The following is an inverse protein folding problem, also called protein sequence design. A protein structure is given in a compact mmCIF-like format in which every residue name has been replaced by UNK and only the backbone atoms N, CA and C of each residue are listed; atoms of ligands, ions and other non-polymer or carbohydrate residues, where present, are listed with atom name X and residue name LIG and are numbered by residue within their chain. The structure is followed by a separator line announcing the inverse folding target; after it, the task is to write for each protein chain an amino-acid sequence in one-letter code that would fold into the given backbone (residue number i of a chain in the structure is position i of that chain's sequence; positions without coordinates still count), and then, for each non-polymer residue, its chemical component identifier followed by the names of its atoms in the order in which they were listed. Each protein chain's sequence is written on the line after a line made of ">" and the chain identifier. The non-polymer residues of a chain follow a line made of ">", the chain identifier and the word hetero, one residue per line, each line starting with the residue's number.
data_IF_773051521455
#
_entry.id   IF_773051521455
#
_cell.length_a   1.000
_cell.length_b   1.000
_cell.length_c   1.000
_cell.angle_alpha   90.00
_cell.angle_beta   90.00
_cell.angle_gamma   90.00
#
_symmetry.space_group_name_H-M   'P 1'
#
loop_
_entity.id
_entity.type
_entity.pdbx_description
1 polymer ?
#
# COMPACT_ATOMS: atom_id res chain seq x y z
N UNK A 1 23.56 -20.30 4.44
CA UNK A 1 23.25 -19.84 6.07
C UNK A 1 22.85 -18.81 5.77
N UNK A 2 21.69 -18.29 6.07
CA UNK A 2 21.45 -16.33 6.02
C UNK A 2 22.39 -15.83 6.70
N UNK A 3 23.13 -15.13 6.64
CA UNK A 3 24.10 -14.05 7.45
C UNK A 3 22.79 -13.32 8.48
N UNK A 4 22.86 -13.76 9.55
CA UNK A 4 21.92 -13.47 10.91
C UNK A 4 22.76 -12.18 11.30
N UNK A 5 21.81 -10.55 10.65
CA UNK A 5 22.33 -9.63 11.21
C UNK A 5 21.94 -9.32 12.73
N UNK A 6 22.80 -8.58 13.54
CA UNK A 6 22.31 -8.61 14.93
C UNK A 6 20.54 -8.12 15.43
N UNK A 7 19.76 -9.15 16.26
CA UNK A 7 18.35 -8.91 16.41
C UNK A 7 18.07 -7.06 16.46
N UNK A 8 17.47 -6.95 15.52
CA UNK A 8 16.44 -6.24 15.60
C UNK A 8 15.44 -5.61 16.56
N UNK A 9 15.61 -4.65 17.66
CA UNK A 9 14.99 -4.82 18.66
C UNK A 9 13.15 -4.67 18.06
N UNK A 10 12.76 -4.46 17.09
CA UNK A 10 11.06 -4.15 17.14
C UNK A 10 10.74 -5.07 15.97
N UNK A 11 11.80 -6.36 15.54
CA UNK A 11 11.48 -7.23 14.36
C UNK A 11 11.34 -8.49 15.27
N UNK A 12 10.30 -9.40 14.76
CA UNK A 12 9.70 -10.87 14.54
C UNK A 12 9.59 -11.65 13.45
N UNK A 13 10.20 -12.62 13.33
CA UNK A 13 10.44 -13.40 12.09
C UNK A 13 9.63 -14.79 12.73
N UNK A 14 8.73 -14.79 11.67
CA UNK A 14 7.01 -15.96 11.95
C UNK A 14 7.16 -17.02 10.58
N UNK A 15 7.65 -16.24 9.62
CA UNK A 15 7.96 -16.89 8.35
C UNK A 15 8.20 -16.03 7.18
N UNK A 16 9.15 -16.10 5.95
CA UNK A 16 9.32 -15.58 5.10
C UNK A 16 9.26 -16.43 3.69
N UNK A 17 9.40 -15.53 2.91
CA UNK A 17 9.43 -15.65 1.36
C UNK A 17 10.66 -16.25 0.93
N UNK A 18 10.54 -17.04 0.45
CA UNK A 18 12.37 -17.34 -0.55
C UNK A 18 12.53 -16.31 -1.06
N UNK A 19 14.19 -16.36 -1.03
CA UNK A 19 14.67 -15.35 -1.45
C UNK A 19 14.89 -15.06 -3.29
N UNK A 20 14.37 -15.81 -3.35
CA UNK A 20 13.99 -15.64 -4.85
C UNK A 20 12.51 -15.88 -5.46
N UNK A 21 11.70 -15.11 -4.82
CA UNK A 21 10.22 -15.48 -5.15
C UNK A 21 10.11 -14.43 -5.70
N UNK A 22 9.14 -14.81 -6.95
CA UNK A 22 8.79 -13.96 -8.50
C UNK A 22 8.22 -12.67 -8.24
N UNK A 23 7.58 -12.14 -6.86
CA UNK A 23 6.75 -10.88 -6.70
C UNK A 23 7.93 -9.54 -6.89
N UNK A 24 7.91 -9.05 -5.87
CA UNK A 24 8.75 -7.56 -5.63
C UNK A 24 10.43 -7.65 -5.94
N UNK A 25 10.52 -7.48 -7.33
CA UNK A 25 12.38 -8.22 -7.29
C UNK A 25 13.04 -7.03 -6.97
N UNK A 26 13.17 -6.25 -5.30
CA UNK A 26 14.65 -5.79 -5.00
C UNK A 26 15.77 -6.88 -5.34
N UNK A 27 16.81 -6.51 -6.36
CA UNK A 27 17.83 -7.16 -6.34
C UNK A 27 18.83 -6.94 -6.01
N UNK A 28 19.06 -5.73 -5.22
CA UNK A 28 20.54 -5.36 -4.97
C UNK A 28 20.16 -4.00 -3.95
N UNK A 29 21.18 -3.38 -2.86
CA UNK A 29 20.79 -2.79 -2.26
C UNK A 29 21.28 -1.26 -2.89
N UNK A 30 21.11 -1.56 -4.25
CA UNK A 30 21.06 0.26 -5.14
C UNK A 30 19.41 0.56 -5.47
N UNK A 31 18.86 -0.73 -6.10
CA UNK A 31 17.28 -0.73 -6.27
C UNK A 31 16.86 -0.34 -4.72
N UNK A 32 17.06 -0.68 -3.52
CA UNK A 32 16.68 -0.35 -2.33
C UNK A 32 16.69 1.09 -1.27
N UNK A 33 17.97 1.48 -1.87
CA UNK A 33 18.52 3.18 -2.03
C UNK A 33 17.48 3.44 -3.06
N UNK A 34 17.27 3.42 -4.38
CA UNK A 34 16.66 4.20 -4.84
C UNK A 34 15.10 3.88 -4.46
N UNK A 35 14.19 3.06 -4.06
CA UNK A 35 13.03 2.74 -3.48
C UNK A 35 13.22 3.90 -2.44
N UNK A 36 13.34 3.75 -1.29
CA UNK A 36 13.55 4.52 -0.56
C UNK A 36 13.36 6.20 -0.42
N UNK A 37 14.11 6.03 -1.43
CA UNK A 37 14.46 7.78 -2.02
C UNK A 37 13.29 8.57 -3.00
N UNK A 38 12.48 7.31 -3.29
CA UNK A 38 11.39 7.52 -4.26
C UNK A 38 10.42 7.50 -3.31
N UNK A 39 9.96 6.77 -2.22
CA UNK A 39 8.88 6.86 -1.35
C UNK A 39 9.07 7.94 -0.20
N UNK A 40 10.32 8.55 0.29
CA UNK A 40 10.62 9.58 1.41
C UNK A 40 10.01 10.97 -0.51
N UNK A 41 10.17 10.84 -0.82
CA UNK A 41 10.39 12.20 -1.74
C UNK A 41 9.94 12.20 -2.97
N UNK A 42 9.11 11.29 -3.91
CA UNK A 42 8.43 11.56 -4.71
C UNK A 42 6.83 11.56 -4.50
N UNK A 43 6.47 13.10 -5.07
CA UNK A 43 4.74 13.26 -4.88
C UNK A 43 3.93 12.02 -4.52
N UNK A 44 3.62 11.39 -5.33
CA UNK A 44 3.15 10.28 -5.15
C UNK A 44 2.46 9.84 -3.90
N UNK A 45 3.92 8.95 -3.91
CA UNK A 45 4.13 8.23 -1.90
C UNK A 45 3.60 9.48 -1.23
N UNK A 46 3.85 10.35 -1.06
CA UNK A 46 3.87 11.43 0.18
C UNK A 46 2.48 11.84 -0.39
N UNK A 47 1.88 11.93 -1.10
CA UNK A 47 0.06 12.74 -1.24
C UNK A 47 -0.72 11.33 -1.16
N UNK A 48 -0.46 10.11 -1.41
CA UNK A 48 -1.05 8.84 -0.91
C UNK A 48 -1.16 8.45 0.70
N UNK A 49 0.05 8.79 1.18
CA UNK A 49 0.05 8.38 2.82
C UNK A 49 -0.77 9.67 3.62
N UNK A 50 -0.61 11.08 3.04
CA UNK A 50 -1.87 12.19 3.64
C UNK A 50 -2.83 11.58 3.39
N UNK A 51 -3.54 11.23 1.89
CA UNK A 51 -4.84 10.75 1.47
C UNK A 51 -5.29 9.44 2.79
N UNK A 52 -4.71 8.67 2.91
CA UNK A 52 -4.45 7.43 4.23
C UNK A 52 -5.16 8.10 5.60
N UNK A 53 -4.50 8.99 5.72
CA UNK A 53 -4.35 9.76 7.30
C UNK A 53 -5.45 10.65 7.33
N UNK A 54 -6.07 11.15 6.32
CA UNK A 54 -7.04 12.16 6.08
C UNK A 54 -8.62 11.08 6.11
N UNK A 55 -8.40 10.09 5.43
CA UNK A 55 -9.33 8.83 5.51
C UNK A 55 -9.85 8.46 6.45
N UNK A 56 -8.62 8.09 7.39
CA UNK A 56 -8.20 7.57 8.50
C UNK A 56 -9.34 8.17 9.76
N UNK A 57 -9.00 9.15 9.47
CA UNK A 57 -9.41 10.47 10.29
C UNK A 57 -10.64 10.98 10.14
N UNK A 58 -11.35 10.99 9.36
CA UNK A 58 -12.56 10.72 8.78
C UNK A 58 -13.52 9.54 8.91
N UNK A 59 -12.99 8.65 9.19
CA UNK A 59 -13.61 7.39 9.17
C UNK A 59 -13.69 6.85 11.19
N UNK A 60 -13.20 7.85 11.64
CA UNK A 60 -13.08 8.48 13.17
C UNK A 60 -11.55 7.67 13.83
N UNK A 61 -10.76 6.78 12.97
CA UNK A 61 -10.08 5.82 13.26
C UNK A 61 -8.65 7.49 13.42
N UNK A 62 -8.12 7.70 14.59
CA UNK A 62 -7.36 8.45 15.06
C UNK A 62 -6.18 8.11 15.79
N UNK A 63 -4.86 8.96 15.87
CA UNK A 63 -3.66 8.07 17.55
C UNK A 63 -4.50 8.37 18.60
N UNK A 64 -4.23 7.28 19.78
CA UNK A 64 -3.69 6.87 19.26
C UNK A 64 -4.19 4.62 18.72
N UNK A 65 -4.79 4.67 17.62
CA UNK A 65 -5.79 3.87 17.11
C UNK A 65 -4.36 3.01 16.84
N UNK A 66 -4.29 1.69 16.73
CA UNK A 66 -3.89 0.30 16.60
C UNK A 66 -3.97 -0.17 15.41
N UNK A 67 -2.84 0.33 14.25
CA UNK A 67 -2.88 -0.61 12.87
C UNK A 67 -2.23 -1.39 12.87
N UNK A 68 -3.08 -2.31 12.02
CA UNK A 68 -1.97 -3.43 11.47
C UNK A 68 -2.11 -3.23 9.92
N UNK A 69 -0.78 -3.35 9.66
CA UNK A 69 -0.17 -2.76 7.95
C UNK A 69 0.17 -4.10 7.33
N UNK A 70 -0.86 -4.71 6.31
CA UNK A 70 -0.20 -6.41 5.84
C UNK A 70 0.08 -5.74 4.74
N UNK A 71 1.38 -6.47 4.56
CA UNK A 71 1.95 -6.43 2.63
C UNK A 71 2.91 -4.76 3.17
N UNK A 72 3.41 -4.65 4.23
CA UNK A 72 3.97 -3.07 4.48
C UNK A 72 5.13 -2.71 3.64
N UNK A 73 6.03 -3.89 3.29
CA UNK A 73 7.21 -3.53 2.37
C UNK A 73 8.19 -3.09 3.30
N UNK A 74 8.56 -2.03 2.65
CA UNK A 74 9.63 -0.95 3.28
C UNK A 74 9.17 -0.07 4.53
N UNK A 75 8.22 -0.41 4.65
CA UNK A 75 7.18 0.53 5.95
C UNK A 75 7.08 2.28 5.43
N UNK A 76 6.53 2.14 4.31
CA UNK A 76 6.31 4.05 3.88
C UNK A 76 4.85 4.18 4.21
N UNK A 77 3.96 3.51 4.34
CA UNK A 77 2.94 4.24 5.09
C UNK A 77 3.17 3.78 6.79
N UNK A 78 3.49 2.62 7.24
CA UNK A 78 3.81 2.23 8.59
C UNK A 78 4.72 3.27 8.94
N UNK A 79 5.93 3.73 8.70
CA UNK A 79 6.79 4.78 9.35
C UNK A 79 5.74 6.57 9.06
N UNK A 80 5.42 6.52 8.40
CA UNK A 80 4.11 7.72 7.87
C UNK A 80 3.10 7.82 9.17
N UNK A 81 2.41 6.39 9.42
CA UNK A 81 1.54 6.43 10.57
C UNK A 81 2.17 6.59 11.95
N UNK A 82 3.02 5.86 12.17
CA UNK A 82 3.61 5.55 13.31
C UNK A 82 4.45 7.37 13.83
N UNK A 83 4.86 7.78 13.05
CA UNK A 83 5.48 9.65 13.50
C UNK A 83 4.27 10.10 13.92
N UNK A 84 3.04 9.70 13.61
CA UNK A 84 1.62 10.85 13.49
C UNK A 84 0.87 10.06 14.66
N UNK A 85 1.67 9.29 15.53
CA UNK A 85 0.95 8.34 16.52
C UNK A 85 0.48 7.49 16.66
N UNK A 86 0.07 6.85 15.69
CA UNK A 86 -0.64 5.76 15.60
C UNK A 86 0.33 4.42 15.96
N UNK A 87 -0.38 3.45 17.03
CA UNK A 87 1.04 2.48 17.00
C UNK A 87 0.36 1.15 16.41
N UNK A 88 1.23 1.35 15.20
CA UNK A 88 1.74 0.38 14.04
C UNK A 88 2.43 -0.46 14.01
N UNK A 89 1.80 -1.91 13.60
CA UNK A 89 2.50 -3.25 13.63
C UNK A 89 2.41 -3.56 12.02
N UNK A 90 3.72 -3.54 11.22
CA UNK A 90 3.96 -4.13 10.15
C UNK A 90 4.31 -5.49 9.95
N UNK A 91 3.52 -5.69 8.56
CA UNK A 91 3.53 -7.32 8.29
C UNK A 91 4.00 -7.54 6.87
N UNK A 92 5.24 -7.95 6.67
CA UNK A 92 5.36 -8.89 5.35
C UNK A 92 6.20 -9.50 5.26
N UNK A 93 6.33 -10.47 3.78
CA UNK A 93 6.98 -11.65 3.68
C UNK A 93 8.32 -11.79 3.41
N UNK A 94 9.02 -10.30 3.48
CA UNK A 94 10.45 -9.73 2.48
C UNK A 94 11.42 -9.43 3.65
N UNK A 95 12.30 -10.45 4.15
CA UNK A 95 13.08 -10.16 5.51
C UNK A 95 13.29 -8.81 5.41
N UNK A 96 14.57 -8.46 4.49
CA UNK A 96 14.90 -6.96 3.40
C UNK A 96 13.91 -5.93 3.68
N UNK A 97 12.93 -6.13 3.28
CA UNK A 97 11.81 -4.86 3.16
C UNK A 97 11.11 -4.76 4.59
N UNK A 98 11.08 -5.62 5.41
CA UNK A 98 10.47 -5.25 6.84
C UNK A 98 11.95 -4.88 7.98
N UNK A 99 13.33 -5.33 7.59
CA UNK A 99 14.22 -4.70 8.35
C UNK A 99 14.42 -3.53 7.82
N UNK A 100 14.18 -3.05 6.99
CA UNK A 100 14.53 -1.29 6.58
C UNK A 100 12.84 -0.94 6.92
N UNK A 101 12.09 -1.38 6.92
CA UNK A 101 10.94 -0.90 7.69
C UNK A 101 10.99 -0.40 9.33
N UNK A 102 11.55 -1.66 10.02
CA UNK A 102 11.97 -1.62 11.72
C UNK A 102 13.51 -0.41 11.48
N UNK A 103 14.25 -0.14 10.67
CA UNK A 103 15.50 1.01 10.79
C UNK A 103 14.69 2.16 10.41
N UNK A 104 13.41 2.74 9.89
CA UNK A 104 12.87 3.62 9.68
C UNK A 104 11.70 4.13 10.56
N UNK A 105 11.10 3.35 11.25
CA UNK A 105 10.09 3.72 12.19
C UNK A 105 10.30 2.80 13.87
N UNK A 106 11.81 2.67 14.48
CA UNK A 106 12.10 2.14 15.62
C UNK A 106 10.83 2.21 16.68
N UNK A 107 9.91 2.83 16.78
CA UNK A 107 8.51 3.07 17.44
C UNK A 107 7.86 2.28 16.53
N UNK A 108 7.66 1.60 16.04
CA UNK A 108 6.29 0.93 15.28
C UNK A 108 7.01 -0.89 15.51
N UNK A 109 6.15 -2.14 15.54
CA UNK A 109 6.52 -3.64 15.61
C UNK A 109 6.52 -3.71 14.45
N UNK A 110 7.67 -4.50 13.96
CA UNK A 110 7.40 -5.28 12.22
C UNK A 110 7.64 -7.17 12.35
N UNK A 111 7.16 -7.42 11.74
CA UNK A 111 7.24 -8.85 11.46
C UNK A 111 7.30 -9.09 10.08
N UNK A 112 8.50 -10.21 9.58
CA UNK A 112 8.40 -11.04 8.86
C UNK A 112 7.32 -12.55 8.79
N UNK A 113 6.42 -12.12 7.63
CA UNK A 113 5.34 -13.40 7.76
C UNK A 113 5.15 -13.65 6.40
N UNK A 114 4.56 -14.35 5.44
CA UNK A 114 4.24 -14.77 4.42
C UNK A 114 2.71 -14.43 4.13
N UNK A 115 2.10 -13.96 4.17
CA UNK A 115 0.53 -13.53 4.48
C UNK A 115 -0.07 -14.39 3.30
N UNK A 116 0.11 -15.03 2.80
CA UNK A 116 0.02 -16.23 1.81
C UNK A 116 -0.24 -17.52 2.16
N UNK A 117 0.89 -17.87 3.58
CA UNK A 117 0.87 -18.93 4.31
C UNK A 117 -0.19 -19.21 5.31
N UNK A 118 -1.23 -18.02 5.74
CA UNK A 118 -2.19 -17.68 6.37
C UNK A 118 -1.99 -17.00 7.26
N UNK A 119 -2.91 -16.44 7.78
CA UNK A 119 -3.15 -15.29 9.11
C UNK A 119 -3.11 -15.99 10.88
N UNK A 120 -2.83 -17.28 10.37
CA UNK A 120 -3.19 -18.09 11.81
C UNK A 120 -1.65 -17.24 12.68
N UNK A 121 -0.61 -17.32 12.55
CA UNK A 121 0.85 -16.58 13.24
C UNK A 121 0.89 -15.02 13.55
N UNK A 122 -0.53 -14.36 13.15
CA UNK A 122 -0.85 -13.19 13.81
C UNK A 122 -1.90 -12.86 14.56
N UNK A 123 -2.53 -14.31 14.71
CA UNK A 123 -4.04 -14.11 15.90
C UNK A 123 -3.71 -13.98 16.82
N UNK A 124 -2.16 -14.06 17.63
CA UNK A 124 -1.60 -13.25 19.21
C UNK A 124 -1.49 -12.01 18.87
N UNK A 125 -1.60 -11.42 18.16
CA UNK A 125 -1.71 -9.50 17.95
C UNK A 125 -2.56 -9.11 18.16
N UNK A 126 -3.67 -9.52 18.48
CA UNK A 126 -5.19 -8.81 19.52
C UNK A 126 -5.54 -8.30 18.19
N UNK A 127 -6.60 -7.94 19.04
CA UNK A 127 -7.32 -6.73 17.70
C UNK A 127 -7.03 -5.25 17.23
N UNK A 128 -6.84 -5.08 16.19
CA UNK A 128 -6.34 -3.84 15.21
C UNK A 128 -7.89 -2.98 15.58
N UNK A 129 -7.64 -1.48 15.77
CA UNK A 129 -8.94 -0.44 15.49
C UNK A 129 -8.66 -0.15 13.71
N UNK A 130 -7.63 -0.89 13.30
CA UNK A 130 -7.31 -0.26 11.49
C UNK A 130 -6.74 -1.66 11.37
N UNK A 131 -7.03 -2.61 9.72
CA UNK A 131 -6.33 -3.64 8.87
C UNK A 131 -6.16 -2.74 7.86
N UNK A 132 -4.97 -2.22 7.16
CA UNK A 132 -4.51 -1.53 5.79
C UNK A 132 -3.75 -3.03 5.17
N UNK A 133 -4.19 -2.60 3.86
CA UNK A 133 -4.16 -3.44 2.60
C UNK A 133 -3.42 -2.50 1.32
N UNK A 134 -2.61 -1.85 1.66
CA UNK A 134 -2.44 -0.33 0.91
C UNK A 134 -1.09 -0.97 -0.46
N UNK A 135 -2.30 -1.52 -1.26
CA UNK A 135 -1.46 -2.15 -2.83
C UNK A 135 -0.98 -3.37 -2.78
N UNK A 136 -1.27 -4.34 -2.16
CA UNK A 136 -1.41 -5.14 -1.50
C UNK A 136 -2.09 -6.68 -2.42
N UNK A 137 -3.45 -6.15 -2.95
CA UNK A 137 -4.52 -7.24 -3.46
C UNK A 137 -4.33 -7.14 -4.91
N UNK A 138 -3.82 -6.28 -6.06
CA UNK A 138 -3.20 -6.76 -7.11
C UNK A 138 -1.83 -7.66 -7.32
N UNK A 139 -1.83 -8.00 -5.93
CA UNK A 139 -0.24 -8.96 -5.97
C UNK A 139 -0.98 -10.59 -6.07
N UNK A 140 -2.19 -10.25 -5.10
CA UNK A 140 -2.65 -12.08 -4.38
C UNK A 140 -3.18 -12.25 -5.55
N UNK A 141 -3.42 -14.03 -5.65
CA UNK A 141 -4.38 -15.07 -6.46
C UNK A 141 -5.38 -14.90 -5.49
N UNK A 142 -5.27 -14.84 -4.41
CA UNK A 142 -6.64 -14.98 -3.77
C UNK A 142 -7.31 -13.71 -2.77
N UNK A 143 -7.41 -12.44 -3.35
CA UNK A 143 -7.64 -11.20 -2.83
C UNK A 143 -8.84 -11.19 -2.04
N UNK A 144 -9.94 -11.76 -2.10
CA UNK A 144 -11.30 -12.10 -1.50
C UNK A 144 -10.62 -12.91 -0.06
N UNK A 145 -10.15 -14.17 0.32
CA UNK A 145 -9.63 -14.41 1.57
C UNK A 145 -8.69 -13.77 2.08
N UNK A 146 -7.22 -12.64 1.38
CA UNK A 146 -6.65 -11.70 2.13
C UNK A 146 -7.95 -10.63 3.03
N UNK A 147 -8.95 -10.34 2.09
CA UNK A 147 -9.66 -9.44 2.87
C UNK A 147 -10.37 -9.80 4.22
N UNK A 148 -10.71 -11.19 3.86
CA UNK A 148 -11.30 -12.12 5.15
C UNK A 148 -10.56 -11.72 6.28
N UNK A 149 -9.11 -12.74 6.07
CA UNK A 149 -8.29 -12.69 7.18
C UNK A 149 -8.19 -11.27 7.72
N UNK A 150 -7.56 -9.91 6.89
CA UNK A 150 -7.67 -9.10 8.06
C UNK A 150 -8.56 -8.25 8.71
N UNK A 151 -10.41 -9.12 8.14
CA UNK A 151 -11.44 -9.12 8.75
C UNK A 151 -11.41 -9.28 10.37
N UNK A 152 -10.58 -10.35 9.78
CA UNK A 152 -10.27 -11.57 11.74
C UNK A 152 -9.46 -10.56 12.14
N UNK A 153 -8.87 -10.02 12.22
CA UNK A 153 -7.55 -9.40 13.09
C UNK A 153 -8.51 -7.95 13.01
N UNK A 154 -9.40 -7.16 12.49
CA UNK A 154 -10.00 -6.05 12.96
C UNK A 154 -11.49 -6.37 14.28
N UNK A 155 -11.13 -5.26 15.08
CA UNK A 155 -11.97 -5.57 16.46
C UNK A 155 -13.52 -5.42 16.03
N UNK A 156 -14.54 -5.75 16.48
CA UNK A 156 -15.67 -5.35 16.08
C UNK A 156 -16.34 -4.01 16.33
N UNK A 157 -16.33 -3.76 15.29
CA UNK A 157 -16.62 -1.56 14.53
C UNK A 157 -15.28 -1.21 14.12
N UNK A 158 -14.62 -2.38 14.05
CA UNK A 158 -12.93 -1.79 13.42
C UNK A 158 -13.13 -1.72 12.37
N UNK A 159 -11.98 -1.10 11.44
CA UNK A 159 -12.16 -0.74 9.60
C UNK A 159 -10.58 -1.57 9.21
N UNK A 160 -11.27 -2.40 7.73
CA UNK A 160 -10.21 -2.86 6.70
C UNK A 160 -10.05 -1.62 5.85
N UNK A 161 -9.12 -1.36 5.85
CA UNK A 161 -8.88 -0.18 4.75
C UNK A 161 -7.69 -0.67 3.59
N UNK A 162 -7.99 -0.06 2.48
CA UNK A 162 -6.78 -0.25 1.61
C UNK A 162 -6.49 0.80 -0.05
N UNK A 163 -5.70 0.62 -0.35
CA UNK A 163 -5.27 1.25 -1.81
C UNK A 163 -5.09 0.18 -2.48
N UNK A 164 -5.39 0.39 -4.04
CA UNK A 164 -5.24 -0.27 -5.69
C UNK A 164 -5.33 0.53 -6.61
N UNK A 165 -4.17 0.12 -7.59
CA UNK A 165 -4.36 0.52 -8.98
C UNK A 165 -5.59 0.29 -9.64
N UNK A 166 -5.76 1.63 -10.08
CA UNK A 166 -6.97 1.53 -10.84
C UNK A 166 -6.73 1.61 -12.72
N UNK A 167 -8.02 1.41 -13.50
CA UNK A 167 -7.95 1.64 -14.62
C UNK A 167 -7.22 0.58 -15.14
N UNK A 168 -7.22 0.13 -15.78
CA UNK A 168 -6.75 -1.35 -17.29
C UNK A 168 -6.27 -0.18 -17.57
N UNK A 169 -6.88 0.39 -18.72
CA UNK A 169 -6.29 1.63 -19.42
C UNK A 169 -5.04 2.06 -19.77
N UNK A 170 -4.53 1.93 -17.68
CA UNK A 170 -3.50 2.20 -17.51
C UNK A 170 -2.24 1.41 -17.16
N UNK A 171 -2.54 0.10 -17.39
CA UNK A 171 -1.67 -1.01 -17.53
C UNK A 171 -0.47 -0.47 -18.34
N UNK A 172 0.99 -1.08 -17.65
CA UNK A 172 1.75 -0.95 -18.47
C UNK A 172 3.42 -1.76 -18.00
N UNK A 173 4.50 -1.81 -18.41
CA UNK A 173 5.35 -2.97 -18.20
C UNK A 173 6.17 -2.35 -16.66
N UNK A 174 5.70 -1.00 -16.00
CA UNK A 174 5.50 -0.74 -14.41
C UNK A 174 4.92 -1.66 -13.87
N UNK A 175 3.06 -1.87 -14.13
CA UNK A 175 2.63 -3.21 -13.46
C UNK A 175 3.21 -4.67 -13.55
N UNK A 176 4.23 -5.04 -14.36
CA UNK A 176 4.62 -6.26 -14.87
C UNK A 176 5.28 -6.14 -14.20
N UNK A 177 6.52 -5.31 -13.50
CA UNK A 177 7.74 -5.32 -12.97
C UNK A 177 7.26 -5.41 -11.64
N UNK A 178 6.11 -4.26 -11.21
CA UNK A 178 5.56 -4.42 -9.58
C UNK A 178 5.51 -5.58 -9.24
N UNK A 179 4.99 -6.81 -10.44
CA UNK A 179 4.53 -7.82 -10.15
C UNK A 179 2.92 -7.67 -9.53
N UNK A 180 2.06 -7.04 -10.79
CA UNK A 180 0.80 -6.76 -10.26
C UNK A 180 0.15 -7.29 -11.71
N UNK A 181 -0.81 -8.41 -10.85
CA UNK A 181 -1.80 -9.05 -11.90
C UNK A 181 -3.03 -7.88 -12.68
N UNK A 182 -3.54 -7.31 -12.01
CA UNK A 182 -4.56 -6.34 -12.53
C UNK A 182 -4.63 -4.88 -11.62
N UNK A 183 -5.17 -4.63 -12.40
CA UNK A 183 -5.78 -2.89 -12.17
C UNK A 183 -7.32 -3.27 -11.93
N UNK A 184 -7.83 -2.29 -10.69
CA UNK A 184 -8.80 -2.52 -10.26
C UNK A 184 -9.88 -1.69 -10.89
N UNK A 185 -11.16 -1.98 -11.33
CA UNK A 185 -12.53 -1.26 -11.56
C UNK A 185 -13.19 -0.87 -10.66
N UNK A 186 -13.88 0.27 -10.66
CA UNK A 186 -14.63 0.23 -8.98
C UNK A 186 -15.92 -0.71 -8.90
N UNK A 187 -16.29 -1.21 -10.07
CA UNK A 187 -17.26 -2.16 -9.96
C UNK A 187 -16.70 -3.47 -9.54
N UNK A 188 -15.63 -4.08 -10.15
CA UNK A 188 -15.36 -5.16 -9.57
C UNK A 188 -14.39 -4.94 -8.38
N UNK A 189 -13.85 -4.02 -7.70
CA UNK A 189 -13.63 -4.00 -6.30
C UNK A 189 -14.54 -4.11 -5.28
N UNK A 190 -15.43 -3.35 -5.60
CA UNK A 190 -16.69 -3.54 -5.25
C UNK A 190 -17.37 -4.70 -4.93
N UNK A 191 -17.42 -5.83 -6.45
CA UNK A 191 -18.09 -6.77 -6.48
C UNK A 191 -17.12 -8.07 -5.23
N UNK A 192 -15.72 -7.82 -5.40
CA UNK A 192 -14.71 -8.48 -4.70
C UNK A 192 -14.92 -8.22 -2.77
N UNK A 193 -15.39 -7.07 -2.30
CA UNK A 193 -15.56 -6.72 -1.21
C UNK A 193 -16.74 -7.23 -0.79
N UNK A 194 -17.84 -7.16 -1.51
CA UNK A 194 -19.21 -7.62 -1.50
C UNK A 194 -18.76 -9.25 -0.72
N UNK A 195 -18.13 -9.91 -1.27
CA UNK A 195 -17.98 -11.35 -0.78
C UNK A 195 -17.43 -11.80 0.58
N UNK A 196 -17.47 -10.54 1.44
CA UNK A 196 -17.14 -10.46 3.29
C UNK A 196 -18.15 -10.35 4.27
N UNK A 197 -19.38 -11.23 4.10
CA UNK A 197 -21.09 -10.68 4.78
C UNK A 197 -20.60 -10.46 6.32
N UNK A 198 -19.08 -10.25 6.84
CA UNK A 198 -19.07 -10.56 8.18
C UNK A 198 -18.93 -8.69 8.11
N UNK A 199 -18.78 -8.10 7.16
CA UNK A 199 -18.68 -6.52 6.79
C UNK A 199 -19.72 -5.73 6.29
N UNK A 200 -19.73 -4.11 6.65
CA UNK A 200 -20.31 -3.39 5.77
C UNK A 200 -19.32 -2.50 4.98
N UNK A 201 -19.58 -2.14 3.98
CA UNK A 201 -18.48 -1.64 2.76
C UNK A 201 -19.21 -0.14 3.20
N UNK A 202 -18.09 0.68 3.32
CA UNK A 202 -18.64 1.67 3.82
C UNK A 202 -18.00 2.80 2.52
N UNK A 203 -16.78 2.72 1.72
CA UNK A 203 -16.65 3.49 0.72
C UNK A 203 -15.61 2.26 -0.18
N UNK A 204 -16.14 2.97 -1.65
CA UNK A 204 -15.23 2.60 -2.78
C UNK A 204 -15.21 3.77 -3.27
N UNK A 205 -13.78 4.31 -3.44
CA UNK A 205 -13.76 6.45 -3.63
C UNK A 205 -12.40 6.04 -5.01
N UNK A 206 -12.37 6.67 -6.30
CA UNK A 206 -11.08 6.77 -7.07
C UNK A 206 -10.42 7.87 -6.37
N UNK A 207 -8.91 7.93 -6.01
CA UNK A 207 -7.76 9.01 -5.73
C UNK A 207 -6.93 9.13 -7.45
N UNK A 208 -6.74 10.21 -6.75
CA UNK A 208 -5.55 11.07 -8.02
C UNK A 208 -5.95 10.59 -9.76
N UNK A 209 -6.96 11.52 -9.51
CA UNK A 209 -7.76 11.78 -10.86
C UNK A 209 -7.26 12.53 -11.80
N UNK A 210 -6.56 13.75 -11.13
CA UNK A 210 -5.64 14.59 -12.12
C UNK A 210 -4.47 14.25 -12.53
N UNK A 211 -3.83 12.67 -12.53
CA UNK A 211 -2.76 12.18 -12.90
C UNK A 211 -3.12 11.37 -13.80
N UNK A 212 -4.45 10.94 -14.27
CA UNK A 212 -5.24 9.73 -15.26
C UNK A 212 -4.92 10.47 -16.55
N UNK A 213 -4.68 11.57 -16.93
CA UNK A 213 -5.05 12.01 -18.53
C UNK A 213 -3.29 11.98 -18.82
N UNK A 214 -2.46 12.22 -17.78
CA UNK A 214 -1.16 12.47 -18.01
C UNK A 214 -0.04 10.66 -17.79
N UNK A 215 -0.58 9.89 -17.40
CA UNK A 215 -0.05 8.42 -17.44
C UNK A 215 -0.54 8.05 -18.28
N UNK A 216 -2.32 8.44 -19.15
CA UNK A 216 -2.27 7.51 -19.99
C UNK A 216 -1.76 8.12 -21.14
N UNK A 217 -0.80 9.40 -21.67
CA UNK A 217 -0.48 9.81 -22.48
C UNK A 217 1.06 9.01 -22.40
N UNK A 218 1.51 9.17 -21.39
CA UNK A 218 3.02 8.49 -21.05
C UNK A 218 3.21 7.03 -21.50
N UNK A 219 2.19 6.64 -20.43
CA UNK A 219 2.17 4.92 -21.03
C UNK A 219 1.67 4.53 -22.65
N UNK A 220 1.27 5.03 -23.38
CA UNK A 220 1.38 5.27 -24.68
C UNK A 220 1.98 5.72 -25.48
N UNK A 221 2.86 7.04 -24.88
CA UNK A 221 4.31 7.04 -25.86
C UNK A 221 5.44 6.61 -25.50
N UNK A 222 5.57 5.62 -24.26
CA UNK A 222 6.61 4.83 -23.45
C UNK A 222 7.04 3.78 -24.21
N UNK A 223 6.38 3.44 -25.03
CA UNK A 223 6.07 2.11 -25.28
C UNK A 223 7.42 0.98 -25.87
N UNK A 224 8.34 1.79 -26.55
CA UNK A 224 9.62 1.13 -26.50
C UNK A 224 10.86 1.91 -25.83
N UNK A 225 10.86 1.24 -24.81
CA UNK A 225 12.32 1.37 -23.85
C UNK A 225 12.67 -0.45 -23.11
N UNK A 226 14.09 -0.43 -22.89
CA UNK A 226 14.65 -1.48 -22.72
C UNK A 226 14.06 -1.60 -20.93
N UNK A 227 13.70 -3.00 -20.74
CA UNK A 227 13.14 -3.43 -19.56
C UNK A 227 13.79 -3.16 -18.22
N UNK A 228 15.45 -2.98 -18.61
CA UNK A 228 16.26 -2.18 -17.32
C UNK A 228 15.93 -1.15 -17.02
N UNK A 229 15.60 -0.03 -17.85
CA UNK A 229 15.28 1.14 -17.71
C UNK A 229 14.62 1.51 -17.24
N UNK A 230 13.57 0.88 -17.70
CA UNK A 230 12.06 0.76 -16.92
C UNK A 230 11.59 1.27 -15.61
N UNK A 231 12.40 0.08 -14.84
CA UNK A 231 12.63 0.15 -13.49
C UNK A 231 13.24 1.25 -12.82
N UNK A 232 14.24 1.27 -13.14
CA UNK A 232 14.94 2.39 -12.35
C UNK A 232 14.11 3.92 -12.72
N UNK A 233 13.75 4.27 -14.02
CA UNK A 233 13.14 5.48 -14.16
C UNK A 233 11.50 5.35 -13.62
N UNK A 234 11.04 4.51 -12.86
CA UNK A 234 10.22 4.81 -12.27
C UNK A 234 9.92 5.08 -10.53
N UNK A 235 10.92 4.63 -10.43
CA UNK A 235 11.48 5.31 -8.83
C UNK A 235 12.45 6.60 -9.47
N UNK A 236 12.31 7.06 -10.01
CA UNK A 236 13.15 8.54 -10.20
C UNK A 236 12.23 9.50 -9.76
N UNK A 237 12.73 9.96 -8.85
CA UNK A 237 11.92 11.80 -8.25
C UNK A 237 12.01 12.67 -9.49
N UNK A 238 10.63 13.04 -9.34
CA UNK A 238 11.08 14.37 -10.84
C UNK A 238 11.90 15.49 -9.74
N UNK A 239 12.30 16.53 -11.00
CA UNK A 239 12.71 17.77 -10.43
C UNK A 239 11.90 18.60 -9.70
N UNK A 240 12.20 18.97 -8.63
CA UNK A 240 12.00 19.56 -7.38
C UNK A 240 10.91 20.40 -7.12
N UNK A 241 10.78 21.38 -8.20
CA UNK A 241 9.82 22.07 -8.55
C UNK A 241 8.33 21.51 -9.49
N UNK A 242 8.60 20.28 -10.43
CA UNK A 242 7.31 19.33 -11.07
C UNK A 242 7.32 18.88 -9.88
N UNK A 243 7.94 17.93 -9.07
CA UNK A 243 7.44 17.20 -7.80
C UNK A 243 7.07 17.96 -7.06
N UNK A 244 7.12 19.20 -6.79
CA UNK A 244 6.03 19.87 -5.60
C UNK A 244 5.01 20.49 -6.44
N UNK A 245 4.74 20.86 -7.10
CA UNK A 245 3.53 20.96 -8.16
C UNK A 245 2.97 19.53 -7.97
N UNK A 246 3.10 18.77 -8.45
CA UNK A 246 2.39 17.37 -8.27
C UNK A 246 1.69 17.46 -7.11
N UNK A 247 2.59 17.47 -5.89
CA UNK A 247 2.19 16.97 -4.82
C UNK A 247 1.11 18.08 -4.15
N UNK A 248 0.84 19.25 -4.75
CA UNK A 248 0.41 19.97 -4.84
C UNK A 248 -0.80 19.99 -5.13
N UNK A 249 -0.85 19.80 -6.18
CA UNK A 249 -2.11 19.45 -6.94
C UNK A 249 -3.29 18.33 -6.73
N UNK A 250 -1.93 16.79 -5.88
CA UNK A 250 -2.75 16.03 -5.42
C UNK A 250 -3.63 16.44 -3.86
N UNK A 251 -2.90 17.24 -3.50
CA UNK A 251 -3.36 17.50 -2.22
C UNK A 251 -4.34 18.49 -1.91
N UNK A 252 -4.98 19.16 -3.34
CA UNK A 252 -5.90 20.21 -3.72
C UNK A 252 -6.48 19.16 -4.05
N UNK A 253 -6.96 18.20 -4.81
CA UNK A 253 -7.59 16.63 -5.24
C UNK A 253 -8.19 15.80 -4.10
N UNK A 254 -7.16 15.78 -3.02
CA UNK A 254 -7.59 14.96 -1.65
C UNK A 254 -8.41 15.75 -1.18
N UNK A 255 -8.24 17.33 -1.24
CA UNK A 255 -9.52 18.40 -0.02
C UNK A 255 -10.75 18.47 -0.62
N UNK A 256 -10.76 18.39 -1.75
CA UNK A 256 -12.43 18.10 -2.99
C UNK A 256 -12.46 16.83 -2.86
N UNK A 257 -12.04 15.83 -2.33
CA UNK A 257 -12.61 14.84 -2.10
C UNK A 257 -14.19 14.40 -1.96
N UNK A 258 -14.46 15.03 -1.09
CA UNK A 258 -15.83 14.55 -0.71
C UNK A 258 -17.09 15.26 -1.76
N UNK A 259 -16.56 16.49 -2.49
CA UNK A 259 -17.00 17.01 -3.73
C UNK A 259 -16.74 16.15 -4.92
N UNK A 260 -15.85 15.13 -5.19
CA UNK A 260 -15.28 14.70 -6.48
C UNK A 260 -15.83 12.97 -6.09
N UNK A 261 -15.53 12.06 -4.83
CA UNK A 261 -16.26 11.09 -4.89
C UNK A 261 -17.60 10.64 -5.22
N UNK A 262 -18.54 11.25 -5.72
CA UNK A 262 -19.91 10.91 -5.85
C UNK A 262 -19.88 11.22 -7.51
N UNK A 263 -18.50 11.67 -8.27
CA UNK A 263 -18.55 11.69 -9.30
C UNK A 263 -18.01 10.75 -9.92
N UNK A 264 -18.75 10.19 -11.19
CA UNK A 264 -18.29 9.27 -12.37
C UNK A 264 -16.51 9.06 -12.81
N UNK A 265 -15.96 10.07 -12.42
CA UNK A 265 -14.39 10.54 -12.76
C UNK A 265 -13.63 9.58 -12.16
N UNK A 266 -12.86 9.23 -13.24
CA UNK A 266 -12.26 7.97 -12.89
C UNK A 266 -10.49 8.56 -11.81
N UNK A 267 -10.25 7.62 -11.23
CA UNK A 267 -8.44 7.94 -10.93
C UNK A 267 -7.39 6.88 -10.90
N UNK A 268 -6.13 6.91 -11.23
CA UNK A 268 -5.40 6.16 -11.35
C UNK A 268 -5.36 4.62 -10.18
N UNK A 269 -5.91 5.17 -8.87
CA UNK A 269 -6.24 4.49 -7.45
C UNK A 269 -7.17 4.23 -6.94
N UNK A 270 -7.55 3.57 -6.56
CA UNK A 270 -8.89 3.15 -5.62
C UNK A 270 -8.60 3.09 -4.25
N UNK A 271 -9.29 3.78 -3.49
CA UNK A 271 -9.32 3.50 -1.91
C UNK A 271 -10.51 2.87 -1.62
N UNK A 272 -11.04 1.83 -0.48
CA UNK A 272 -11.32 1.21 -0.22
C UNK A 272 -11.86 1.29 1.36
N UNK A 273 -13.05 0.76 2.24
CA UNK A 273 -12.99 1.27 3.72
C UNK A 273 -14.31 0.24 3.82
N UNK A 274 -13.77 -0.97 4.73
CA UNK A 274 -14.97 -1.97 4.84
C UNK A 274 -14.91 -1.91 6.68
N UNK A 275 -16.29 -1.98 7.10
CA UNK A 275 -16.40 -1.91 8.74
C UNK A 275 -17.07 -3.24 9.24
N UNK A 276 -16.21 -4.10 9.81
CA UNK A 276 -16.47 -5.54 10.54
C UNK A 276 -17.77 -5.09 11.29
N UNK A 277 -18.55 -6.29 11.49
CA UNK A 277 -19.87 -5.91 12.15
C UNK A 277 -19.82 -6.22 13.83
#
# INVERSE_FOLDING_TARGET
>A
MPAEGPPVPNVRVLSALPHDHEGFRIRNDRAMRALRRAEDRHFWHRSRNHFVEGRLARLGARPPARVLDVGCGSGCVSAFLARRGYRVTGVDGHPRLVFQAASLAPEAEFIVHDIASGSEPLASLGPFDVVGLFDVLEHLDEPARAVADALERARPGGLVVGTVPALMALWSQVDVQAGHRLRYSRGGLRALLARAPSAELVEVAPFNRALVPALWLQRRVVVTGDEASTSENNLRVPPRPLNLALYGLLRAEHRLAPLLDPTPLPGSSLWFALRKR
#
